data_IF_940674301455
#
_entry.id   IF_940674301455
#
_cell.length_a   1.000
_cell.length_b   1.000
_cell.length_c   1.000
_cell.angle_alpha   90.00
_cell.angle_beta   90.00
_cell.angle_gamma   90.00
#
_symmetry.space_group_name_H-M   'P 1'
#
loop_
_entity.id
_entity.type
_entity.pdbx_description
1 polymer ?
#
# COMPACT_ATOMS: atom_id res chain seq x y z
N UNK A 1 6.01 6.83 23.60
CA UNK A 1 5.35 8.24 23.79
C UNK A 1 4.33 8.84 23.19
N UNK A 2 3.46 9.67 23.00
CA UNK A 2 2.38 9.88 22.13
C UNK A 2 2.22 11.73 21.86
N UNK A 3 2.47 11.79 21.06
CA UNK A 3 2.50 13.39 20.57
C UNK A 3 1.04 13.87 19.63
N UNK A 4 0.77 15.17 20.04
CA UNK A 4 -0.50 15.98 19.28
C UNK A 4 0.21 16.63 18.45
N UNK A 5 0.27 16.87 16.97
CA UNK A 5 0.70 17.76 16.45
C UNK A 5 -0.42 17.97 14.98
N UNK A 6 -0.87 19.59 15.88
CA UNK A 6 -1.82 20.41 15.18
C UNK A 6 -2.33 20.84 13.38
N UNK A 7 -2.92 20.72 13.00
CA UNK A 7 -3.21 21.02 11.56
C UNK A 7 -2.13 21.92 10.98
N UNK A 8 -1.38 21.94 10.28
CA UNK A 8 -0.76 23.73 9.50
C UNK A 8 1.03 23.80 10.25
N UNK A 9 1.20 22.41 10.89
CA UNK A 9 2.27 22.73 12.03
C UNK A 9 3.23 21.83 11.98
N UNK A 10 4.42 22.12 12.57
CA UNK A 10 5.56 21.07 12.71
C UNK A 10 5.68 20.93 14.02
N UNK A 11 5.61 20.27 15.29
CA UNK A 11 6.37 19.87 16.39
C UNK A 11 7.73 18.66 16.13
N UNK A 12 8.30 19.68 17.13
CA UNK A 12 10.03 18.89 17.22
C UNK A 12 10.12 18.56 18.82
N UNK A 13 10.86 17.48 18.90
CA UNK A 13 11.10 16.73 20.40
C UNK A 13 12.88 16.90 20.39
N UNK A 14 13.37 16.84 21.44
CA UNK A 14 15.45 17.21 21.67
C UNK A 14 15.44 15.88 22.40
N UNK A 15 16.29 14.94 21.90
CA UNK A 15 16.90 14.01 23.18
C UNK A 15 18.48 14.02 23.02
N UNK A 16 18.82 14.42 24.62
CA UNK A 16 20.27 14.62 24.66
C UNK A 16 20.37 13.06 24.67
N UNK A 17 21.46 13.05 23.32
CA UNK A 17 22.26 11.67 23.97
C UNK A 17 23.95 12.13 23.73
N UNK A 18 24.16 12.02 25.03
CA UNK A 18 25.93 12.63 24.91
C UNK A 18 26.57 11.50 26.07
N UNK A 19 26.45 10.34 26.31
CA UNK A 19 26.73 9.42 27.31
C UNK A 19 27.68 8.95 25.95
N UNK A 20 29.26 8.42 26.15
CA UNK A 20 29.74 7.09 25.53
C UNK A 20 29.22 5.68 25.69
N UNK A 21 28.58 5.82 26.42
CA UNK A 21 27.94 4.02 26.47
C UNK A 21 27.10 3.94 25.14
N UNK A 22 26.30 5.02 24.67
CA UNK A 22 25.30 4.48 23.40
C UNK A 22 26.17 4.67 22.11
N UNK A 23 26.08 3.42 21.17
CA UNK A 23 26.59 3.29 20.21
C UNK A 23 25.87 3.58 18.85
N UNK A 24 24.56 3.30 19.14
CA UNK A 24 23.51 3.47 18.33
C UNK A 24 22.39 3.97 18.57
N UNK A 25 21.08 5.00 17.78
CA UNK A 25 19.87 4.87 18.39
C UNK A 25 18.54 4.29 17.47
N UNK A 26 17.79 4.01 17.70
CA UNK A 26 16.82 3.04 16.79
C UNK A 26 15.41 4.25 17.37
N UNK A 27 14.75 5.01 16.08
CA UNK A 27 13.64 5.58 16.56
C UNK A 27 12.36 5.13 15.79
N UNK A 28 11.23 4.76 16.34
CA UNK A 28 9.90 3.74 15.58
C UNK A 28 9.20 5.25 15.71
N UNK A 29 8.14 5.34 15.36
CA UNK A 29 6.92 6.11 14.78
C UNK A 29 5.53 5.63 14.09
N UNK A 30 4.64 6.08 14.96
CA UNK A 30 3.34 5.62 14.25
C UNK A 30 2.11 6.48 14.59
N UNK A 31 1.27 6.84 13.16
CA UNK A 31 0.48 7.70 13.09
C UNK A 31 -1.14 6.70 13.93
N UNK A 32 -1.60 7.24 14.78
CA UNK A 32 -2.61 6.58 16.03
C UNK A 32 -3.79 7.17 14.71
N UNK A 33 -3.79 8.39 14.56
CA UNK A 33 -4.84 9.10 14.38
C UNK A 33 -4.76 10.39 13.76
N UNK A 34 -5.75 10.78 12.79
CA UNK A 34 -5.79 12.23 12.05
C UNK A 34 -5.59 12.10 10.24
N UNK A 35 -6.51 12.24 10.03
CA UNK A 35 -6.74 12.78 8.24
C UNK A 35 -5.99 11.60 7.46
N UNK A 36 -5.32 11.55 6.55
CA UNK A 36 -5.18 10.12 6.05
C UNK A 36 -4.07 9.65 6.72
N UNK A 37 -3.92 9.75 8.31
CA UNK A 37 -2.89 9.05 8.76
C UNK A 37 -1.39 8.95 8.78
N UNK A 38 -1.35 9.97 7.88
CA UNK A 38 -0.20 10.36 6.98
C UNK A 38 1.08 11.35 8.51
N UNK A 39 2.39 11.45 7.80
CA UNK A 39 3.08 12.82 8.30
C UNK A 39 4.36 12.50 8.12
N UNK A 40 5.02 13.80 7.71
CA UNK A 40 6.21 13.88 7.56
C UNK A 40 7.34 14.02 8.10
N UNK A 41 8.43 12.71 8.89
CA UNK A 41 9.12 12.66 9.84
C UNK A 41 10.40 13.30 9.37
N UNK A 42 11.24 14.43 10.29
CA UNK A 42 12.59 14.49 9.99
C UNK A 42 13.51 14.35 11.38
N UNK A 43 14.48 13.52 11.28
CA UNK A 43 15.51 13.56 12.15
C UNK A 43 16.64 14.40 11.56
N UNK A 44 17.04 15.16 12.82
CA UNK A 44 18.11 16.29 12.50
C UNK A 44 19.13 15.83 13.58
N UNK A 45 20.41 15.59 13.16
CA UNK A 45 21.84 15.91 14.08
C UNK A 45 21.95 16.49 14.80
N UNK A 46 22.48 17.16 15.77
CA UNK A 46 23.01 18.22 16.88
C UNK A 46 24.29 19.34 15.77
N UNK A 47 24.00 18.86 14.86
CA UNK A 47 25.32 20.24 14.06
C UNK A 47 23.58 20.87 13.03
N UNK A 48 22.59 19.66 13.33
CA UNK A 48 21.58 20.47 12.14
C UNK A 48 21.56 19.74 11.42
N UNK A 49 22.02 18.89 10.97
CA UNK A 49 22.43 18.32 9.37
C UNK A 49 20.96 17.14 9.78
N UNK A 50 20.41 17.28 8.46
CA UNK A 50 19.31 16.00 8.30
C UNK A 50 19.94 15.02 7.94
N UNK A 51 19.29 13.53 8.83
CA UNK A 51 20.01 12.39 8.56
C UNK A 51 19.28 11.54 8.11
N UNK A 52 17.58 11.88 8.52
CA UNK A 52 16.85 10.88 7.62
C UNK A 52 15.35 11.86 7.70
N UNK A 53 14.60 11.58 6.01
CA UNK A 53 13.40 12.39 5.94
C UNK A 53 12.80 11.54 5.35
N UNK A 54 11.22 11.40 5.59
CA UNK A 54 9.89 11.03 5.13
C UNK A 54 9.18 11.51 4.68
N UNK A 55 8.24 11.82 4.25
CA UNK A 55 7.68 12.46 3.78
C UNK A 55 5.99 11.45 3.63
N UNK A 56 5.08 11.97 4.43
CA UNK A 56 3.55 11.52 4.42
C UNK A 56 3.74 9.58 4.66
N UNK A 57 4.46 9.63 5.36
CA UNK A 57 4.48 7.80 5.67
C UNK A 57 3.42 7.56 7.35
N UNK A 58 3.01 6.63 7.27
CA UNK A 58 2.00 6.47 8.31
C UNK A 58 2.94 5.37 9.34
N UNK A 59 3.95 5.05 9.31
CA UNK A 59 4.97 4.65 10.05
C UNK A 59 6.47 4.00 9.82
N UNK A 60 6.87 4.19 10.25
CA UNK A 60 8.60 4.12 9.90
C UNK A 60 9.22 3.68 11.58
N UNK A 61 10.65 3.26 11.02
CA UNK A 61 11.82 2.91 12.26
C UNK A 61 13.26 3.36 11.58
N UNK A 62 13.93 4.28 11.87
CA UNK A 62 15.53 4.50 11.84
C UNK A 62 16.33 3.95 12.93
N UNK A 63 17.82 3.60 12.47
CA UNK A 63 18.35 2.84 13.05
C UNK A 63 19.88 3.96 12.59
N UNK A 64 20.04 4.83 13.51
CA UNK A 64 21.37 5.63 13.28
C UNK A 64 22.31 5.38 14.08
N UNK A 65 23.65 5.10 13.86
CA UNK A 65 24.62 5.21 14.17
C UNK A 65 25.54 6.64 15.05
N UNK A 66 26.15 6.56 15.82
CA UNK A 66 26.35 7.76 16.72
C UNK A 66 28.03 8.11 16.65
N UNK A 67 28.78 6.62 15.97
CA UNK A 67 30.28 6.54 15.94
C UNK A 67 30.38 7.56 14.22
N UNK A 68 29.69 7.54 13.29
CA UNK A 68 29.80 7.88 12.25
C UNK A 68 30.00 9.48 12.38
N UNK A 69 31.17 10.04 11.84
CA UNK A 69 31.62 11.45 11.33
C UNK A 69 30.27 12.27 11.55
N UNK A 70 29.73 12.11 10.54
CA UNK A 70 28.37 13.38 10.23
C UNK A 70 27.34 13.41 11.27
N UNK A 71 27.43 12.27 12.25
CA UNK A 71 25.77 12.23 13.17
C UNK A 71 26.32 13.07 14.19
N UNK A 72 28.05 12.57 15.00
CA UNK A 72 28.42 13.30 16.75
C UNK A 72 27.48 12.36 17.77
N UNK A 73 27.87 13.30 18.77
CA UNK A 73 26.87 12.89 20.22
C UNK A 73 26.52 14.79 20.55
N UNK A 74 25.06 14.53 20.74
CA UNK A 74 24.63 16.05 21.49
C UNK A 74 23.14 15.62 21.31
N UNK A 75 22.40 16.79 20.87
CA UNK A 75 21.43 16.79 21.19
C UNK A 75 20.13 16.51 19.69
N UNK A 76 19.68 15.16 19.44
CA UNK A 76 19.08 15.34 18.38
C UNK A 76 17.29 15.59 18.14
N UNK A 77 17.43 16.07 16.81
CA UNK A 77 15.53 16.69 16.98
C UNK A 77 15.23 15.65 16.31
N UNK A 78 14.03 15.20 16.71
CA UNK A 78 12.76 14.64 15.74
C UNK A 78 11.49 15.80 15.50
N UNK A 79 11.33 15.79 14.44
CA UNK A 79 10.23 16.77 13.91
C UNK A 79 9.33 15.84 13.09
N UNK A 80 8.02 16.11 13.45
CA UNK A 80 6.50 15.40 13.13
C UNK A 80 6.31 16.53 12.10
N UNK A 81 6.12 16.98 10.78
CA UNK A 81 5.28 17.63 9.93
C UNK A 81 4.38 17.59 9.73
N UNK A 82 3.49 18.20 10.20
CA UNK A 82 1.87 18.39 9.75
C UNK A 82 1.35 19.29 9.10
N UNK A 83 2.48 20.29 8.15
CA UNK A 83 2.20 21.51 7.55
C UNK A 83 1.35 21.31 6.22
N UNK A 84 1.28 20.02 6.00
CA UNK A 84 0.56 19.46 4.77
C UNK A 84 -1.09 19.84 4.91
N UNK A 85 -1.92 19.36 6.50
CA UNK A 85 -2.75 19.26 6.43
C UNK A 85 -3.67 20.70 6.66
N UNK A 86 -4.43 20.85 5.89
CA UNK A 86 -5.49 22.10 6.29
C UNK A 86 -6.19 22.36 7.19
N UNK A 87 -7.25 20.81 7.47
CA UNK A 87 -7.43 21.06 8.92
C UNK A 87 -7.69 19.69 9.88
N UNK A 88 -6.60 18.82 9.28
CA UNK A 88 -6.94 17.80 10.25
C UNK A 88 -5.93 17.88 11.14
N UNK A 89 -5.88 17.67 12.52
CA UNK A 89 -4.70 17.52 13.65
C UNK A 89 -4.18 15.85 13.73
N UNK A 90 -3.31 15.49 14.30
CA UNK A 90 -2.65 14.02 14.14
C UNK A 90 -2.02 13.95 15.65
N UNK A 91 -2.33 12.28 15.51
CA UNK A 91 -2.30 12.08 17.41
C UNK A 91 -0.70 10.62 16.85
N UNK A 92 0.36 11.53 17.14
CA UNK A 92 1.75 10.23 16.85
C UNK A 92 2.52 9.45 17.62
N UNK A 93 2.26 8.53 17.77
CA UNK A 93 3.37 7.67 18.56
C UNK A 93 4.91 7.26 18.23
N UNK A 94 5.37 7.60 18.96
CA UNK A 94 7.12 7.41 18.87
C UNK A 94 7.67 6.97 19.46
N UNK A 95 8.69 6.23 19.62
CA UNK A 95 9.57 5.12 20.92
C UNK A 95 10.95 5.81 20.36
N UNK A 96 12.27 5.77 21.36
CA UNK A 96 13.29 6.14 21.33
C UNK A 96 13.88 4.63 21.62
N UNK A 97 14.79 4.47 21.17
CA UNK A 97 15.66 2.85 21.92
C UNK A 97 16.99 3.78 21.74
N UNK A 98 17.78 3.53 22.85
CA UNK A 98 19.37 3.65 23.04
C UNK A 98 19.77 2.53 23.44
N UNK A 99 20.88 2.00 21.61
CA UNK A 99 22.03 0.71 21.76
C UNK A 99 22.87 0.81 22.17
N UNK A 100 23.94 0.10 23.06
CA UNK A 100 25.03 -0.37 23.44
C UNK A 100 25.85 -0.39 22.16
N UNK A 101 27.27 -0.58 22.15
CA UNK A 101 28.08 -1.44 21.21
C UNK A 101 27.67 -2.75 20.78
N UNK A 102 27.24 -3.58 21.74
CA UNK A 102 27.03 -4.84 21.37
C UNK A 102 25.32 -4.90 21.06
N UNK A 103 24.93 -3.95 20.32
CA UNK A 103 23.55 -3.75 20.00
C UNK A 103 22.62 -4.12 21.18
N UNK A 104 22.58 -4.08 22.63
CA UNK A 104 21.78 -4.48 23.41
C UNK A 104 20.72 -3.37 24.35
N UNK A 105 19.84 -3.73 24.26
CA UNK A 105 19.49 -2.21 24.57
C UNK A 105 19.81 -1.76 26.35
N UNK A 106 19.88 -0.70 26.63
CA UNK A 106 20.46 0.22 27.83
C UNK A 106 19.52 0.63 28.81
N UNK A 107 18.32 0.14 29.24
CA UNK A 107 17.47 0.57 30.58
C UNK A 107 18.22 1.71 31.45
N UNK A 108 17.42 2.50 31.66
CA UNK A 108 17.78 3.41 33.02
C UNK A 108 17.94 2.60 33.91
N UNK A 109 17.51 1.85 34.29
CA UNK A 109 17.52 0.67 35.58
C UNK A 109 19.59 0.26 35.19
N UNK A 110 20.39 -0.02 34.61
CA UNK A 110 21.21 -0.63 34.20
C UNK A 110 22.21 0.90 34.77
N UNK A 111 21.98 2.27 34.38
CA UNK A 111 22.65 3.43 34.61
C UNK A 111 23.15 3.54 36.19
N UNK A 112 22.23 2.59 36.93
CA UNK A 112 21.74 2.96 38.49
C UNK A 112 22.44 1.78 39.07
N UNK A 113 22.68 0.36 38.56
CA UNK A 113 23.04 -1.19 39.16
C UNK A 113 24.61 -0.77 38.16
N UNK A 114 25.08 -0.04 37.40
CA UNK A 114 26.70 0.14 37.05
C UNK A 114 27.27 1.12 38.29
N UNK A 115 26.74 1.88 38.58
CA UNK A 115 27.01 2.91 39.86
C UNK A 115 27.79 2.07 40.91
N UNK A 116 26.99 1.12 41.62
CA UNK A 116 27.23 0.16 42.71
C UNK A 116 28.20 -0.79 42.34
N UNK A 117 28.49 -1.40 41.66
CA UNK A 117 29.58 -2.77 41.28
C UNK A 117 31.06 -2.13 40.95
N UNK A 118 31.40 -1.42 41.91
CA UNK A 118 32.83 -0.64 42.37
C UNK A 118 33.43 -1.72 43.50
N UNK A 119 33.31 -2.84 43.73
CA UNK A 119 33.98 -3.66 44.40
C UNK A 119 33.95 -5.31 44.65
N UNK A 120 34.95 -5.95 43.56
CA UNK A 120 35.40 -7.07 44.46
C UNK A 120 34.68 -7.95 44.46
N UNK A 121 34.13 -9.09 43.00
CA UNK A 121 34.16 -10.31 42.82
C UNK A 121 33.88 -10.48 41.20
N UNK A 122 34.79 -10.82 40.55
CA UNK A 122 34.59 -10.36 38.82
C UNK A 122 34.24 -11.64 38.36
N UNK A 123 35.02 -12.65 38.85
CA UNK A 123 35.24 -14.13 37.69
C UNK A 123 34.74 -15.29 38.07
N UNK A 124 33.51 -15.00 39.04
CA UNK A 124 32.14 -16.03 39.37
C UNK A 124 30.91 -15.42 38.61
N UNK A 125 30.78 -14.37 38.55
CA UNK A 125 29.66 -13.20 38.08
C UNK A 125 29.74 -13.09 36.47
N UNK A 126 30.99 -13.66 36.28
CA UNK A 126 30.43 -13.68 34.40
C UNK A 126 30.01 -14.56 33.59
N UNK A 127 29.41 -16.03 34.20
CA UNK A 127 28.84 -17.43 33.89
C UNK A 127 27.45 -16.57 34.16
N UNK A 128 26.76 -15.95 35.38
CA UNK A 128 26.32 -15.39 36.10
C UNK A 128 25.28 -13.92 35.41
N UNK A 129 26.14 -13.26 34.84
CA UNK A 129 25.64 -12.07 33.95
C UNK A 129 25.38 -12.29 32.67
N UNK A 130 26.11 -13.10 32.17
CA UNK A 130 25.99 -14.23 30.88
C UNK A 130 24.47 -14.37 30.66
N UNK A 131 24.23 -15.15 31.22
CA UNK A 131 22.48 -15.16 30.98
C UNK A 131 21.99 -14.29 31.80
N UNK A 132 22.08 -13.66 32.74
CA UNK A 132 21.31 -12.66 32.95
C UNK A 132 21.44 -11.68 31.76
N UNK A 133 22.49 -11.15 31.29
CA UNK A 133 21.88 -10.18 30.51
C UNK A 133 21.64 -10.38 29.11
N UNK A 134 20.78 -11.64 28.48
CA UNK A 134 20.50 -12.75 27.87
C UNK A 134 18.98 -12.62 27.87
N UNK A 135 18.76 -13.23 29.35
CA UNK A 135 16.99 -12.85 29.67
C UNK A 135 17.37 -11.82 29.96
N UNK A 136 17.68 -10.37 30.37
CA UNK A 136 17.40 -8.94 30.01
C UNK A 136 17.34 -8.36 28.57
N UNK A 137 18.04 -8.87 27.71
CA UNK A 137 18.21 -8.90 26.36
C UNK A 137 16.63 -9.21 25.40
N UNK A 138 16.63 -9.96 26.00
CA UNK A 138 15.22 -11.05 25.59
C UNK A 138 13.81 -10.22 26.13
N UNK A 139 14.21 -10.11 26.88
CA UNK A 139 13.13 -9.36 27.86
C UNK A 139 12.42 -7.65 27.43
N UNK A 140 13.89 -7.04 26.99
CA UNK A 140 13.62 -6.08 26.50
C UNK A 140 13.32 -5.87 24.94
N UNK A 141 13.61 -6.80 24.05
CA UNK A 141 12.77 -7.40 22.99
C UNK A 141 11.52 -7.40 22.86
N UNK A 142 10.80 -7.92 24.17
CA UNK A 142 9.68 -8.52 24.03
C UNK A 142 8.74 -7.02 24.48
N UNK A 143 9.65 -5.92 25.23
CA UNK A 143 8.54 -4.78 25.68
C UNK A 143 8.76 -4.30 24.45
N UNK A 144 9.47 -4.22 23.63
CA UNK A 144 9.32 -3.22 22.03
C UNK A 144 8.59 -3.79 21.55
N UNK A 145 8.48 -5.61 21.49
CA UNK A 145 7.22 -6.04 20.48
C UNK A 145 5.74 -5.70 21.28
N UNK A 146 5.99 -5.49 22.46
CA UNK A 146 4.41 -4.76 23.19
C UNK A 146 3.99 -3.86 22.66
N UNK A 147 5.38 -2.96 22.87
CA UNK A 147 4.80 -1.08 22.46
C UNK A 147 4.32 -1.10 21.18
N UNK A 148 5.08 -1.68 20.17
CA UNK A 148 4.34 -1.68 18.68
C UNK A 148 3.13 -2.46 18.66
N UNK A 149 2.90 -3.42 19.40
CA UNK A 149 1.51 -4.10 19.62
C UNK A 149 0.44 -3.00 20.01
N UNK A 150 0.78 -2.66 21.01
CA UNK A 150 -0.22 -2.03 21.81
C UNK A 150 -0.42 -0.35 20.96
N UNK A 151 0.65 0.45 20.21
CA UNK A 151 0.40 1.10 19.59
C UNK A 151 -0.81 0.92 19.00
N UNK A 152 -0.45 -0.33 17.53
CA UNK A 152 -1.24 -0.99 16.73
C UNK A 152 -2.75 -1.13 16.96
N UNK A 153 -2.53 -1.36 18.13
CA UNK A 153 -4.19 -1.90 18.90
C UNK A 153 -4.48 -0.69 19.12
N UNK A 154 -4.04 0.79 19.42
CA UNK A 154 -4.59 1.80 19.71
C UNK A 154 -5.22 2.44 18.74
N UNK A 155 -4.81 2.38 17.57
CA UNK A 155 -5.43 3.01 16.06
C UNK A 155 -6.29 2.42 15.76
N UNK A 156 -5.51 0.78 15.79
CA UNK A 156 -7.20 -0.50 14.98
C UNK A 156 -8.48 0.06 15.76
N UNK A 157 -8.39 0.31 17.12
CA UNK A 157 -9.47 0.31 18.37
C UNK A 157 -10.21 1.84 17.52
N UNK A 158 -9.34 2.78 17.48
CA UNK A 158 -9.83 4.54 16.67
C UNK A 158 -10.54 4.12 15.54
N UNK A 159 -10.20 3.36 14.86
CA UNK A 159 -10.77 3.03 13.47
C UNK A 159 -11.93 2.12 13.72
N UNK A 160 -12.09 0.93 14.73
CA UNK A 160 -13.19 0.16 14.55
C UNK A 160 -14.42 1.48 15.38
N UNK A 161 -13.78 2.36 16.41
CA UNK A 161 -14.52 3.20 16.75
C UNK A 161 -15.59 3.76 15.98
N UNK A 162 -14.70 4.91 14.98
CA UNK A 162 -15.50 5.57 13.90
C UNK A 162 -16.21 4.88 12.59
N UNK A 163 -15.90 3.37 12.44
CA UNK A 163 -16.29 2.88 11.76
C UNK A 163 -17.93 2.35 12.14
N UNK A 164 -17.82 2.07 13.77
CA UNK A 164 -19.25 0.98 14.10
C UNK A 164 -19.79 2.47 14.59
N UNK A 165 -19.45 3.72 14.94
CA UNK A 165 -20.18 4.62 15.15
C UNK A 165 -21.36 4.94 14.06
N UNK A 166 -20.54 5.22 12.26
CA UNK A 166 -20.95 5.53 10.96
C UNK A 166 -22.13 4.78 10.25
N UNK A 167 -21.95 3.42 11.18
CA UNK A 167 -22.88 1.98 10.60
C UNK A 167 -24.22 2.02 11.59
N UNK A 168 -23.57 1.79 12.57
CA UNK A 168 -25.06 2.49 13.15
C UNK A 168 -25.87 3.14 13.25
N UNK A 169 -25.18 4.36 12.88
CA UNK A 169 -25.99 5.88 12.69
C UNK A 169 -26.79 5.36 11.45
N UNK A 170 -26.60 5.00 10.37
CA UNK A 170 -26.92 4.44 8.83
C UNK A 170 -27.88 3.29 8.89
N UNK A 171 -27.58 2.10 10.36
CA UNK A 171 -28.54 1.01 10.49
C UNK A 171 -29.57 1.85 11.32
N UNK A 172 -29.79 2.86 12.07
CA UNK A 172 -30.57 3.71 12.87
C UNK A 172 -31.47 4.01 12.01
N UNK A 173 -30.79 5.12 10.69
CA UNK A 173 -31.77 5.63 9.95
C UNK A 173 -33.05 4.79 9.29
N UNK A 174 -31.96 3.25 8.52
CA UNK A 174 -32.70 2.17 7.70
C UNK A 174 -33.89 1.84 8.57
N UNK A 175 -33.32 1.52 9.76
CA UNK A 175 -34.74 0.81 10.63
C UNK A 175 -36.06 1.93 10.84
N UNK A 176 -35.12 3.35 11.07
CA UNK A 176 -36.43 4.20 11.23
C UNK A 176 -37.22 4.46 9.99
N UNK A 177 -37.01 4.25 8.92
CA UNK A 177 -37.38 4.75 7.35
C UNK A 177 -38.53 3.10 6.95
N UNK A 178 -38.11 2.44 7.92
CA UNK A 178 -39.19 0.87 7.50
C UNK A 178 -40.22 1.04 8.27
N UNK A 179 -39.88 1.55 10.08
CA UNK A 179 -40.91 1.65 11.09
C UNK A 179 -41.84 2.58 10.09
N UNK A 180 -41.01 3.93 9.60
CA UNK A 180 -42.26 4.69 9.41
C UNK A 180 -43.15 4.30 7.87
N UNK A 181 -42.51 3.60 7.06
CA UNK A 181 -43.18 3.24 5.49
C UNK A 181 -44.09 2.04 6.64
N UNK A 182 -43.91 1.63 7.13
CA UNK A 182 -44.74 0.33 7.75
C UNK A 182 -46.18 1.29 8.21
N UNK A 183 -46.02 2.14 8.76
CA UNK A 183 -47.07 2.99 9.60
C UNK A 183 -47.97 3.75 8.44
N UNK A 184 -47.00 4.48 7.24
CA UNK A 184 -47.72 4.86 6.34
C UNK A 184 -48.73 4.36 5.29
N UNK A 185 -48.13 2.76 4.96
CA UNK A 185 -48.94 1.53 5.04
C UNK A 185 -50.30 1.29 5.80
N UNK A 186 -50.00 0.94 6.79
CA UNK A 186 -51.48 1.10 7.53
C UNK A 186 -52.16 2.15 7.56
N UNK A 187 -51.63 3.37 8.03
CA UNK A 187 -52.75 4.04 7.46
C UNK A 187 -53.56 4.64 6.30
N UNK A 188 -52.64 4.10 4.87
CA UNK A 188 -53.35 3.64 3.67
C UNK A 188 -54.34 2.87 3.74
N UNK A 189 -54.09 1.88 4.19
CA UNK A 189 -55.24 0.45 3.71
C UNK A 189 -56.32 1.33 4.70
N UNK A 190 -56.04 1.25 5.63
CA UNK A 190 -57.07 2.11 7.00
C UNK A 190 -57.92 3.30 6.05
N UNK A 191 -57.41 4.39 5.41
CA UNK A 191 -57.86 5.02 4.89
C UNK A 191 -58.27 4.79 3.04
N UNK A 192 -57.58 3.71 2.98
CA UNK A 192 -58.85 3.23 1.56
C UNK A 192 -60.31 2.90 2.13
N UNK A 193 -59.89 2.64 3.00
CA UNK A 193 -61.23 1.41 3.29
C UNK A 193 -62.51 1.91 4.20
N UNK A 194 -62.02 3.39 4.91
CA UNK A 194 -62.51 4.54 5.33
C UNK A 194 -62.77 5.36 4.25
N UNK A 195 -64.15 6.27 3.90
CA UNK A 195 -64.08 7.19 2.95
C UNK A 195 -63.55 8.57 3.48
N UNK A 196 -62.22 8.77 3.35
CA UNK A 196 -61.33 9.56 3.70
C UNK A 196 -60.80 10.43 2.42
N UNK A 197 -60.68 11.57 2.87
CA UNK A 197 -59.99 12.29 1.93
C UNK A 197 -58.71 11.62 0.88
N UNK A 198 -58.32 11.12 1.72
CA UNK A 198 -56.92 10.54 0.99
C UNK A 198 -57.44 9.79 0.22
N UNK A 199 -58.33 8.79 0.58
CA UNK A 199 -58.62 7.40 -0.30
C UNK A 199 -59.25 8.04 -1.47
N UNK A 200 -59.93 8.81 -1.52
CA UNK A 200 -60.30 9.66 -2.83
C UNK A 200 -59.54 9.77 -3.46
N UNK A 201 -57.92 10.38 -3.15
CA UNK A 201 -56.97 10.69 -4.15
C UNK A 201 -55.97 10.09 -4.54
N UNK A 202 -56.12 8.50 -3.71
CA UNK A 202 -55.42 7.98 -4.02
C UNK A 202 -56.26 6.97 -5.30
N UNK A 203 -57.83 7.11 -5.51
CA UNK A 203 -58.50 6.55 -6.14
C UNK A 203 -58.38 7.20 -7.57
N UNK A 204 -57.64 8.29 -7.53
CA UNK A 204 -57.96 9.32 -9.10
C UNK A 204 -56.48 8.77 -9.70
N UNK A 205 -55.44 7.79 -8.99
CA UNK A 205 -54.76 7.21 -9.79
C UNK A 205 -53.03 7.87 -9.78
N UNK A 206 -53.27 9.00 -9.01
CA UNK A 206 -51.74 9.43 -9.31
C UNK A 206 -50.50 8.90 -8.23
N UNK A 207 -50.94 8.19 -7.20
CA UNK A 207 -49.92 8.00 -6.54
C UNK A 207 -49.72 6.61 -6.48
N UNK A 208 -48.23 6.42 -6.97
CA UNK A 208 -47.70 4.69 -6.91
C UNK A 208 -46.96 4.59 -5.58
N UNK A 209 -47.33 4.05 -4.51
CA UNK A 209 -46.46 4.16 -3.20
C UNK A 209 -44.95 2.97 -3.93
N UNK A 210 -45.34 1.74 -4.31
CA UNK A 210 -44.38 1.11 -4.61
C UNK A 210 -42.67 1.56 -5.23
N UNK A 211 -43.33 2.85 -6.02
CA UNK A 211 -41.54 3.10 -6.54
C UNK A 211 -41.27 4.33 -6.21
N UNK A 212 -42.22 4.63 -5.16
CA UNK A 212 -41.39 6.04 -4.06
C UNK A 212 -40.84 5.40 -3.09
N UNK A 213 -41.44 4.27 -2.36
CA UNK A 213 -40.52 3.63 -1.80
C UNK A 213 -38.98 3.10 -2.00
N UNK A 214 -39.17 2.49 -3.76
CA UNK A 214 -38.00 1.85 -4.03
C UNK A 214 -36.82 3.07 -4.87
N UNK A 215 -37.15 4.22 -5.05
CA UNK A 215 -36.71 4.98 -5.56
C UNK A 215 -35.77 6.12 -3.92
N UNK A 216 -36.93 6.58 -3.12
CA UNK A 216 -35.92 6.96 -1.94
C UNK A 216 -35.10 5.74 -1.12
N UNK A 217 -35.69 4.25 -1.04
CA UNK A 217 -34.55 3.52 -0.73
C UNK A 217 -33.36 3.12 -1.64
N UNK A 218 -33.78 2.98 -2.77
CA UNK A 218 -32.25 3.04 -3.98
C UNK A 218 -31.53 4.38 -4.17
N UNK A 219 -31.86 5.77 -3.15
CA UNK A 219 -31.23 6.55 -3.37
C UNK A 219 -30.62 6.38 -1.99
N UNK A 220 -31.17 6.15 -0.45
CA UNK A 220 -30.31 6.03 0.61
C UNK A 220 -29.36 5.24 0.33
N UNK A 221 -29.21 3.97 -0.39
CA UNK A 221 -28.18 2.67 -0.65
C UNK A 221 -27.33 2.80 -1.59
N UNK A 222 -27.75 4.24 -2.45
CA UNK A 222 -26.61 4.78 -3.19
C UNK A 222 -25.87 5.26 -2.44
N UNK A 223 -25.67 6.19 -1.55
CA UNK A 223 -24.85 6.54 -0.60
C UNK A 223 -23.96 5.78 0.15
N UNK A 224 -24.25 4.45 0.23
CA UNK A 224 -23.45 3.84 1.26
C UNK A 224 -22.43 2.33 0.27
N UNK A 225 -23.39 2.25 -1.05
CA UNK A 225 -22.06 1.27 -2.02
C UNK A 225 -21.75 2.11 -2.54
N UNK A 226 -20.00 2.36 -2.95
CA UNK A 226 -19.68 2.76 -4.46
C UNK A 226 -19.75 2.41 -5.26
N UNK A 227 -20.71 2.98 -6.20
CA UNK A 227 -20.93 2.40 -7.74
C UNK A 227 -19.68 1.48 -8.33
N UNK A 228 -18.53 1.52 -7.76
CA UNK A 228 -17.85 0.89 -8.01
C UNK A 228 -17.72 -0.70 -7.61
N UNK A 229 -18.72 -0.83 -6.35
CA UNK A 229 -18.87 -2.50 -5.84
C UNK A 229 -20.10 -2.82 -6.13
N UNK A 230 -20.87 -2.32 -6.49
CA UNK A 230 -22.36 -3.27 -7.25
C UNK A 230 -21.59 -3.11 -9.02
N UNK A 231 -21.19 -2.33 -9.18
CA UNK A 231 -20.67 -2.74 -10.90
C UNK A 231 -19.84 -4.41 -10.77
N UNK A 232 -18.63 -4.36 -10.13
CA UNK A 232 -17.91 -5.45 -9.68
C UNK A 232 -18.89 -6.64 -9.30
N UNK A 233 -19.50 -6.32 -8.42
CA UNK A 233 -20.62 -7.76 -8.31
C UNK A 233 -21.69 -8.07 -9.77
N UNK A 234 -21.91 -7.22 -10.70
CA UNK A 234 -23.15 -7.54 -11.65
C UNK A 234 -21.96 -8.06 -12.91
N UNK A 235 -20.29 -7.81 -12.55
CA UNK A 235 -19.31 -8.43 -13.76
C UNK A 235 -18.44 -9.80 -13.54
N UNK A 236 -19.00 -9.89 -11.98
CA UNK A 236 -18.62 -10.91 -11.26
C UNK A 236 -19.61 -12.52 -11.94
N UNK A 237 -21.20 -11.83 -11.46
CA UNK A 237 -22.33 -12.58 -11.99
C UNK A 237 -22.33 -12.90 -13.21
N UNK A 238 -21.72 -11.50 -14.30
CA UNK A 238 -21.75 -11.85 -15.63
C UNK A 238 -20.96 -13.52 -16.36
N UNK A 239 -19.74 -13.40 -15.12
CA UNK A 239 -18.74 -14.41 -15.39
C UNK A 239 -19.32 -16.04 -15.49
N UNK A 240 -19.87 -15.30 -14.19
CA UNK A 240 -20.56 -17.06 -13.54
C UNK A 240 -21.28 -17.95 -14.25
N UNK A 241 -22.58 -16.96 -14.98
CA UNK A 241 -23.49 -17.41 -15.59
C UNK A 241 -22.77 -17.58 -17.02
N UNK A 242 -22.25 -17.36 -17.79
CA UNK A 242 -21.51 -17.87 -18.87
C UNK A 242 -19.58 -18.58 -18.61
N UNK A 243 -19.70 -19.82 -17.32
CA UNK A 243 -18.40 -20.63 -17.20
C UNK A 243 -18.78 -21.30 -18.54
N UNK A 244 -20.14 -21.81 -19.15
CA UNK A 244 -19.79 -22.87 -20.23
C UNK A 244 -19.29 -22.05 -21.72
N UNK A 245 -19.10 -21.16 -21.51
CA UNK A 245 -18.71 -20.37 -23.10
C UNK A 245 -17.53 -19.71 -22.48
N UNK A 246 -16.69 -20.42 -22.30
CA UNK A 246 -15.21 -19.40 -21.63
C UNK A 246 -14.64 -18.74 -23.10
N UNK A 247 -14.99 -18.67 -24.11
CA UNK A 247 -14.48 -17.54 -25.26
C UNK A 247 -14.96 -16.32 -24.95
N UNK A 248 -16.53 -16.29 -24.97
CA UNK A 248 -17.21 -15.17 -23.87
C UNK A 248 -16.42 -14.33 -23.32
N UNK A 249 -16.45 -14.96 -22.06
CA UNK A 249 -15.71 -14.21 -20.54
C UNK A 249 -14.33 -14.20 -21.15
N UNK A 250 -13.54 -14.47 -21.69
CA UNK A 250 -11.94 -14.01 -22.04
C UNK A 250 -11.99 -13.17 -22.90
N UNK A 251 -12.85 -12.61 -23.87
CA UNK A 251 -12.77 -11.56 -24.86
C UNK A 251 -14.09 -10.48 -23.67
N UNK A 252 -14.52 -10.73 -23.13
CA UNK A 252 -14.66 -9.53 -22.41
C UNK A 252 -13.75 -9.16 -21.30
N UNK A 253 -13.23 -10.06 -20.56
CA UNK A 253 -12.05 -9.83 -19.82
C UNK A 253 -10.75 -9.25 -20.60
N UNK A 254 -10.79 -9.02 -21.95
CA UNK A 254 -9.62 -8.63 -22.29
C UNK A 254 -9.98 -7.14 -23.03
N UNK A 255 -11.54 -6.42 -23.43
CA UNK A 255 -11.97 -5.45 -23.37
C UNK A 255 -12.34 -4.62 -22.19
N UNK A 256 -12.34 -5.15 -20.71
CA UNK A 256 -12.12 -4.94 -19.33
C UNK A 256 -10.86 -4.12 -19.35
N UNK A 257 -9.47 -5.39 -19.69
CA UNK A 257 -8.84 -4.68 -19.42
C UNK A 257 -7.99 -3.67 -20.31
N UNK A 258 -8.51 -3.49 -21.43
CA UNK A 258 -8.15 -2.38 -22.59
C UNK A 258 -8.80 -1.56 -21.86
N UNK A 259 -10.24 -0.86 -21.07
CA UNK A 259 -10.49 0.25 -20.88
C UNK A 259 -9.93 0.82 -19.68
N UNK A 260 -8.89 -0.22 -18.79
CA UNK A 260 -8.34 -0.09 -17.81
C UNK A 260 -6.76 1.21 -18.24
N UNK A 261 -6.35 0.30 -19.39
CA UNK A 261 -5.32 0.99 -19.78
C UNK A 261 -5.18 2.20 -20.34
N UNK A 262 -6.88 2.52 -20.38
CA UNK A 262 -7.72 4.27 -20.83
C UNK A 262 -7.15 5.18 -19.55
N UNK A 263 -7.10 4.98 -18.88
CA UNK A 263 -7.54 5.69 -17.81
C UNK A 263 -6.51 6.59 -17.43
N UNK A 264 -6.75 7.55 -17.18
CA UNK A 264 -4.90 8.99 -17.56
C UNK A 264 -3.97 8.39 -16.13
N UNK A 265 -3.11 8.78 -16.23
CA UNK A 265 -2.34 8.84 -15.62
C UNK A 265 -1.50 8.94 -15.13
N UNK A 266 -2.30 10.15 -14.36
CA UNK A 266 -1.66 11.34 -13.35
C UNK A 266 -2.59 10.78 -11.86
N UNK A 267 -3.13 9.68 -11.95
CA UNK A 267 -3.68 8.92 -10.51
C UNK A 267 -3.97 8.00 -11.23
N UNK A 268 -2.97 7.19 -11.80
CA UNK A 268 -2.90 5.68 -12.75
C UNK A 268 -3.77 4.89 -11.92
N UNK A 269 -3.99 3.53 -12.08
CA UNK A 269 -4.33 2.13 -12.10
C UNK A 269 -3.23 1.64 -11.84
N UNK A 270 -2.70 1.40 -10.48
CA UNK A 270 -1.61 0.94 -10.39
C UNK A 270 -1.83 -1.14 -10.32
N UNK A 271 -0.40 -1.34 -11.19
CA UNK A 271 -0.41 -2.81 -10.99
C UNK A 271 -0.63 -3.09 -9.72
N UNK A 272 -0.11 -3.39 -8.77
CA UNK A 272 -0.50 -4.30 -7.50
C UNK A 272 -1.90 -4.56 -7.52
N UNK A 273 -2.74 -3.24 -7.46
CA UNK A 273 -4.50 -3.31 -7.62
C UNK A 273 -4.71 -4.96 -8.00
N UNK A 274 -4.06 -5.33 -9.54
CA UNK A 274 -4.70 -6.89 -9.40
C UNK A 274 -4.57 -7.97 -8.73
N UNK A 275 -3.24 -7.92 -7.89
CA UNK A 275 -3.02 -8.88 -6.78
C UNK A 275 -4.04 -8.71 -5.95
N UNK A 276 -4.12 -7.68 -5.43
CA UNK A 276 -5.21 -7.56 -4.45
C UNK A 276 -6.66 -8.00 -4.46
N UNK A 277 -6.75 -7.52 -5.50
CA UNK A 277 -7.78 -7.66 -6.20
C UNK A 277 -8.45 -9.76 -6.14
N UNK A 278 -7.26 -10.07 -6.66
CA UNK A 278 -7.34 -11.79 -6.77
C UNK A 278 -7.48 -12.20 -5.45
N UNK A 279 -6.39 -11.67 -4.30
CA UNK A 279 -6.66 -12.18 -3.09
C UNK A 279 -8.26 -11.84 -2.35
N UNK A 280 -8.78 -10.66 -2.56
CA UNK A 280 -9.74 -10.33 -2.01
C UNK A 280 -10.94 -11.31 -2.35
N UNK A 281 -11.52 -11.38 -3.78
CA UNK A 281 -12.27 -12.40 -4.16
C UNK A 281 -12.10 -13.67 -3.47
N UNK A 282 -10.49 -14.44 -3.58
CA UNK A 282 -10.54 -15.59 -3.18
C UNK A 282 -10.37 -16.10 -1.47
N UNK A 283 -10.20 -14.62 -1.03
CA UNK A 283 -10.53 -14.60 0.70
C UNK A 283 -12.05 -14.37 0.90
N UNK A 284 -12.67 -14.05 0.56
CA UNK A 284 -14.35 -13.87 0.63
C UNK A 284 -15.02 -14.93 0.32
N UNK A 285 -14.97 -15.41 -0.83
CA UNK A 285 -15.34 -16.93 -0.87
C UNK A 285 -14.67 -18.22 0.25
N UNK A 286 -13.63 -18.38 0.90
CA UNK A 286 -12.74 -18.89 1.65
C UNK A 286 -13.85 -18.38 2.87
N UNK A 287 -14.45 -17.20 3.41
CA UNK A 287 -15.01 -17.15 4.62
C UNK A 287 -16.63 -17.87 3.89
N UNK A 288 -16.73 -17.93 3.37
CA UNK A 288 -18.00 -18.54 2.99
C UNK A 288 -18.40 -20.34 2.42
N UNK A 289 -17.25 -20.75 2.36
CA UNK A 289 -17.46 -21.90 1.87
C UNK A 289 -16.37 -22.91 2.29
N UNK A 290 -17.06 -24.01 2.69
CA UNK A 290 -15.98 -25.46 3.38
C UNK A 290 -15.77 -26.29 2.21
N UNK A 291 -15.87 -26.38 1.18
CA UNK A 291 -15.26 -27.39 0.33
C UNK A 291 -13.97 -26.98 -0.37
N UNK A 292 -13.36 -27.91 -0.07
CA UNK A 292 -11.61 -27.73 -0.77
C UNK A 292 -11.59 -27.36 -2.35
N UNK A 293 -12.46 -28.58 -2.81
CA UNK A 293 -12.40 -28.25 -4.33
C UNK A 293 -13.13 -27.15 -4.99
N UNK A 294 -13.86 -26.63 -4.38
CA UNK A 294 -14.68 -25.45 -5.03
C UNK A 294 -13.89 -24.27 -4.70
N UNK A 295 -13.28 -24.13 -3.57
CA UNK A 295 -11.85 -23.25 -3.72
C UNK A 295 -11.04 -23.16 -4.71
N UNK A 296 -10.75 -24.13 -4.88
CA UNK A 296 -9.86 -24.39 -6.19
C UNK A 296 -10.10 -24.21 -7.05
N UNK A 297 -11.70 -24.45 -8.28
CA UNK A 297 -11.76 -23.68 -9.33
C UNK A 297 -11.84 -22.58 -9.32
N UNK A 298 -12.20 -21.76 -8.43
CA UNK A 298 -12.67 -20.57 -8.11
C UNK A 298 -10.79 -19.18 -8.29
N UNK A 299 -9.76 -20.22 -7.17
CA UNK A 299 -8.42 -19.54 -7.80
C UNK A 299 -8.20 -19.93 -9.00
N UNK A 300 -8.52 -21.04 -9.56
CA UNK A 300 -8.57 -21.54 -11.39
C UNK A 300 -9.02 -19.93 -12.28
N UNK A 301 -10.23 -19.78 -11.75
CA UNK A 301 -10.86 -19.02 -12.49
C UNK A 301 -10.61 -17.26 -12.56
N UNK A 302 -10.35 -17.32 -11.29
CA UNK A 302 -9.82 -15.85 -10.84
C UNK A 302 -8.56 -15.44 -11.50
N UNK A 303 -7.83 -16.47 -11.37
CA UNK A 303 -6.35 -16.49 -12.15
C UNK A 303 -6.16 -16.51 -13.57
N UNK A 304 -7.19 -17.05 -14.11
CA UNK A 304 -7.79 -16.97 -15.66
C UNK A 304 -8.32 -15.52 -16.05
N UNK A 305 -9.16 -15.34 -15.27
CA UNK A 305 -9.73 -14.11 -15.70
C UNK A 305 -8.77 -12.72 -15.72
N UNK A 306 -7.92 -12.63 -14.12
CA UNK A 306 -6.75 -12.36 -14.59
C UNK A 306 -5.85 -11.80 -15.54
N UNK A 307 -5.26 -13.35 -15.78
CA UNK A 307 -4.13 -13.17 -16.86
C UNK A 307 -4.90 -12.60 -18.31
N UNK A 308 -6.17 -12.98 -18.80
CA UNK A 308 -6.88 -12.04 -19.99
C UNK A 308 -6.67 -10.14 -19.87
N UNK A 309 -7.54 -10.13 -18.63
CA UNK A 309 -7.63 -8.98 -18.26
C UNK A 309 -6.11 -8.07 -18.11
N UNK A 310 -5.27 -8.64 -17.67
CA UNK A 310 -4.09 -8.26 -16.92
C UNK A 310 -2.64 -7.69 -18.70
N UNK A 311 -2.47 -9.12 -19.13
CA UNK A 311 -1.59 -9.47 -19.49
C UNK A 311 -2.42 -9.12 -21.32
N UNK A 312 -3.14 -9.66 -21.69
CA UNK A 312 -3.42 -9.53 -23.06
C UNK A 312 -4.28 -8.03 -23.25
N UNK A 313 -5.60 -7.92 -22.17
CA UNK A 313 -6.13 -6.04 -22.11
C UNK A 313 -5.15 -5.09 -22.07
N UNK A 314 -4.30 -5.14 -20.52
CA UNK A 314 -4.03 -3.95 -20.26
C UNK A 314 -2.72 -3.39 -20.72
N UNK A 315 -1.82 -4.23 -20.54
CA UNK A 315 -0.09 -4.11 -20.56
C UNK A 315 -0.39 -4.27 -21.85
N UNK A 316 -0.99 -4.70 -22.82
CA UNK A 316 -0.74 -4.56 -24.78
C UNK A 316 -0.91 -3.10 -24.87
N UNK A 317 -2.54 -2.89 -24.23
CA UNK A 317 -3.25 -1.73 -24.54
C UNK A 317 -2.06 -0.76 -24.35
N UNK A 318 -1.48 -0.42 -23.12
CA UNK A 318 -0.81 0.36 -22.55
C UNK A 318 0.65 0.51 -23.65
N UNK A 319 1.46 -0.35 -23.34
CA UNK A 319 2.62 -0.47 -24.76
C UNK A 319 2.34 0.46 -25.90
N UNK A 320 0.93 -0.08 -26.20
CA UNK A 320 0.27 0.77 -27.72
C UNK A 320 0.23 2.19 -27.52
N UNK A 321 -0.05 2.56 -26.27
CA UNK A 321 -0.90 3.82 -25.97
C UNK A 321 0.64 4.90 -25.98
N UNK A 322 1.87 3.73 -25.49
CA UNK A 322 2.78 4.26 -25.21
C UNK A 322 3.98 4.60 -26.11
N UNK A 323 3.57 3.34 -27.52
CA UNK A 323 4.61 3.69 -28.62
C UNK A 323 3.90 5.54 -29.59
N UNK A 324 2.28 5.23 -29.82
CA UNK A 324 1.74 6.62 -30.21
C UNK A 324 2.18 7.78 -29.91
N UNK A 325 2.05 7.69 -28.43
CA UNK A 325 2.65 8.81 -27.42
C UNK A 325 4.30 8.87 -27.34
N UNK A 326 5.13 8.35 -27.93
CA UNK A 326 6.65 8.52 -28.43
C UNK A 326 6.58 8.40 -30.15
N UNK A 327 6.06 8.40 -30.79
CA UNK A 327 5.36 8.60 -32.35
C UNK A 327 5.13 10.19 -32.78
N UNK A 328 4.04 10.49 -31.79
CA UNK A 328 3.83 12.18 -31.43
C UNK A 328 4.94 12.91 -31.30
N UNK A 329 5.49 12.27 -30.32
CA UNK A 329 6.91 13.52 -29.85
C UNK A 329 7.92 13.25 -31.02
N UNK A 330 8.36 12.18 -31.66
CA UNK A 330 8.94 12.56 -32.75
C UNK A 330 8.69 13.15 -33.80
N UNK A 331 7.84 13.41 -33.92
CA UNK A 331 6.95 14.43 -35.03
C UNK A 331 6.44 15.22 -34.19
N UNK A 332 7.39 16.23 -33.69
CA UNK A 332 6.43 17.41 -33.53
C UNK A 332 7.30 18.39 -34.40
N UNK A 333 6.55 19.66 -34.63
CA UNK A 333 7.07 20.77 -35.70
C UNK A 333 8.29 21.27 -35.71
N UNK A 334 8.39 21.30 -34.70
CA UNK A 334 9.44 21.83 -34.14
C UNK A 334 10.91 21.07 -34.81
N UNK A 335 10.82 19.74 -35.44
CA UNK A 335 12.16 19.49 -35.99
C UNK A 335 11.90 19.44 -37.04
N UNK A 336 10.44 19.23 -38.05
CA UNK A 336 10.66 19.81 -39.43
C UNK A 336 10.92 21.07 -39.77
N UNK A 337 10.99 21.78 -39.21
CA UNK A 337 11.49 23.50 -39.11
C UNK A 337 12.87 23.27 -39.42
N UNK A 338 13.38 22.15 -38.55
CA UNK A 338 15.06 22.21 -38.63
C UNK A 338 15.77 22.11 -39.82
N UNK A 339 14.98 21.08 -40.55
CA UNK A 339 15.13 19.91 -41.36
C UNK A 339 15.31 21.08 -42.64
N UNK A 340 14.23 21.52 -42.43
CA UNK A 340 14.01 22.61 -44.09
C UNK A 340 15.42 24.00 -44.14
N UNK A 341 15.56 24.04 -42.41
CA UNK A 341 17.10 25.23 -42.97
C UNK A 341 18.04 24.43 -43.33
N UNK A 342 18.13 23.07 -43.02
CA UNK A 342 19.94 22.57 -43.67
C UNK A 342 19.94 22.17 -45.52
N UNK A 343 18.20 22.47 -46.03
CA UNK A 343 18.44 22.20 -47.46
C UNK A 343 18.72 23.20 -48.17
N UNK A 344 18.89 24.51 -48.05
CA UNK A 344 18.74 25.68 -48.55
C UNK A 344 20.70 25.94 -49.13
N UNK A 345 21.46 25.01 -48.39
CA UNK A 345 23.02 25.54 -48.50
C UNK A 345 23.44 24.39 -49.11
N UNK A 346 23.59 23.86 -50.28
CA UNK A 346 24.44 23.14 -51.08
C UNK A 346 24.07 22.96 -52.51
N UNK A 347 24.30 23.94 -53.81
CA UNK A 347 24.16 23.19 -55.30
C UNK A 347 25.63 23.21 -55.51
N UNK A 348 25.65 22.81 -56.90
CA UNK A 348 27.26 21.90 -56.79
C UNK A 348 27.70 22.29 -58.21
N UNK A 349 28.84 21.78 -57.94
CA UNK A 349 30.17 22.08 -59.20
C UNK A 349 31.31 20.90 -59.59
N UNK A 350 30.79 20.37 -60.47
CA UNK A 350 31.91 18.89 -60.91
C UNK A 350 33.51 19.44 -61.06
N UNK A 351 34.01 18.73 -61.14
CA UNK A 351 35.89 18.29 -61.46
C UNK A 351 36.41 16.68 -61.28
N UNK A 352 35.65 15.75 -61.52
CA UNK A 352 36.63 14.78 -62.58
C UNK A 352 38.12 13.97 -62.24
N UNK A 353 38.34 13.03 -61.63
CA UNK A 353 39.91 12.43 -61.71
C UNK A 353 40.23 11.32 -60.93
N UNK A 354 39.98 10.16 -61.26
CA UNK A 354 40.44 8.73 -60.58
C UNK A 354 42.03 8.76 -59.96
N UNK A 355 41.17 7.31 -59.00
CA UNK A 355 42.06 6.66 -58.14
C UNK A 355 41.60 5.62 -57.52
N UNK A 356 41.79 4.08 -57.87
CA UNK A 356 41.30 3.27 -57.45
C UNK A 356 41.25 2.99 -56.20
N UNK A 357 40.41 2.30 -55.61
CA UNK A 357 41.04 1.06 -54.23
C UNK A 357 39.82 0.54 -53.79
N UNK A 358 39.08 -0.72 -53.39
CA UNK A 358 37.61 -1.27 -53.54
C UNK A 358 37.22 -1.35 -51.82
N UNK A 359 35.89 -1.10 -51.91
CA UNK A 359 35.10 -1.92 -50.93
C UNK A 359 35.16 -2.61 -49.57
N UNK A 360 34.77 -1.53 -48.97
CA UNK A 360 34.52 -2.25 -47.27
C UNK A 360 33.52 -1.56 -46.17
N UNK A 361 32.34 -2.20 -45.58
CA UNK A 361 31.63 -1.82 -44.99
C UNK A 361 31.83 -1.99 -43.29
N UNK A 362 31.65 -0.45 -42.90
CA UNK A 362 31.70 -0.52 -41.30
C UNK A 362 30.25 -1.11 -40.83
N UNK A 363 30.26 -1.85 -39.95
CA UNK A 363 29.69 -2.23 -39.23
C UNK A 363 29.41 -1.58 -37.26
N UNK A 364 28.72 -0.86 -36.99
CA UNK A 364 28.35 -0.32 -35.61
C UNK A 364 26.65 0.10 -35.49
N UNK A 365 25.97 -1.04 -34.62
CA UNK A 365 26.39 -0.99 -33.27
C UNK A 365 25.29 -2.19 -33.27
N UNK A 366 25.80 -3.44 -32.55
CA UNK A 366 24.86 -4.32 -32.17
C UNK A 366 24.93 -4.91 -30.61
N UNK A 367 25.76 -4.55 -30.28
CA UNK A 367 26.63 -4.82 -28.53
C UNK A 367 25.35 -4.58 -27.27
N UNK A 368 24.43 -3.38 -27.30
CA UNK A 368 23.54 -3.06 -26.35
C UNK A 368 22.31 -3.60 -25.88
N UNK A 369 22.12 -4.66 -26.78
CA UNK A 369 21.04 -5.53 -26.48
C UNK A 369 20.94 -6.92 -25.86
N UNK A 370 22.53 -7.67 -25.71
CA UNK A 370 22.53 -8.51 -25.30
C UNK A 370 22.85 -8.14 -23.84
N UNK A 371 23.63 -7.28 -23.12
CA UNK A 371 23.92 -7.17 -21.93
C UNK A 371 22.82 -7.25 -20.76
N UNK A 372 21.56 -6.90 -21.00
CA UNK A 372 20.55 -7.24 -20.52
C UNK A 372 19.66 -8.29 -20.22
N UNK A 373 19.70 -9.03 -21.66
CA UNK A 373 19.38 -10.40 -21.26
C UNK A 373 19.94 -11.54 -20.53
N UNK A 374 21.78 -11.46 -20.25
CA UNK A 374 22.82 -11.71 -19.72
C UNK A 374 21.92 -11.66 -18.10
N UNK A 375 21.97 -10.22 -18.06
CA UNK A 375 21.73 -10.03 -16.96
C UNK A 375 20.17 -11.34 -15.67
N UNK A 376 19.76 -10.73 -16.92
CA UNK A 376 18.31 -11.98 -16.10
C UNK A 376 18.11 -13.13 -15.95
N UNK A 377 19.17 -13.59 -16.60
CA UNK A 377 19.31 -15.15 -16.53
C UNK A 377 19.95 -15.59 -15.06
N UNK A 378 21.13 -14.78 -14.95
CA UNK A 378 21.59 -15.38 -13.96
C UNK A 378 21.09 -14.70 -12.41
N UNK A 379 20.21 -13.77 -12.50
CA UNK A 379 19.18 -14.12 -11.23
C UNK A 379 18.18 -14.78 -11.39
N UNK A 380 17.95 -15.68 -12.25
CA UNK A 380 16.96 -16.67 -12.09
C UNK A 380 17.78 -17.91 -11.49
N UNK A 381 18.81 -18.06 -11.80
CA UNK A 381 19.76 -19.11 -11.55
C UNK A 381 20.35 -19.05 -10.14
N UNK A 382 20.18 -17.69 -9.25
CA UNK A 382 20.61 -17.33 -8.51
C UNK A 382 18.78 -17.44 -7.58
N UNK A 383 17.84 -17.38 -7.66
CA UNK A 383 16.38 -17.41 -7.26
C UNK A 383 16.40 -19.08 -7.29
N UNK A 384 16.72 -20.35 -7.91
CA UNK A 384 16.37 -21.66 -7.73
C UNK A 384 17.68 -21.84 -7.10
N UNK A 385 18.70 -21.69 -6.97
CA UNK A 385 19.41 -21.49 -5.10
C UNK A 385 19.07 -21.43 -4.03
N UNK A 386 18.45 -20.41 -3.87
CA UNK A 386 17.90 -20.36 -2.57
C UNK A 386 16.29 -21.45 -2.33
N UNK A 387 15.56 -21.30 -3.59
CA UNK A 387 14.12 -22.23 -3.45
C UNK A 387 14.80 -24.11 -2.74
N UNK A 388 15.82 -24.12 -3.91
CA UNK A 388 16.23 -25.95 -3.55
C UNK A 388 17.24 -25.63 -2.00
N UNK A 389 17.61 -24.82 -1.25
CA UNK A 389 18.05 -25.05 0.10
C UNK A 389 17.02 -24.89 1.26
N UNK A 390 16.08 -24.40 0.93
CA UNK A 390 14.81 -23.78 1.42
C UNK A 390 13.96 -25.74 2.10
N UNK A 391 14.42 -26.31 0.67
CA UNK A 391 13.60 -27.79 0.73
C UNK A 391 14.07 -28.90 1.58
N UNK A 392 15.45 -28.61 2.25
CA UNK A 392 16.13 -29.83 2.83
C UNK A 392 16.25 -29.35 4.29
N UNK A 393 15.92 -28.59 4.91
CA UNK A 393 15.37 -28.22 6.51
C UNK A 393 14.59 -28.50 7.24
N UNK A 394 13.42 -29.73 6.86
CA UNK A 394 12.42 -29.76 7.75
C UNK A 394 11.86 -31.79 7.45
N UNK A 395 12.55 -32.39 8.01
CA UNK A 395 12.28 -33.82 8.99
C UNK A 395 12.86 -34.53 9.83
N UNK A 396 12.83 -34.32 11.06
CA UNK A 396 13.34 -35.48 12.09
C UNK A 396 12.59 -36.89 11.71
N UNK A 397 13.38 -37.60 11.52
CA UNK A 397 12.98 -39.16 11.77
C UNK A 397 13.27 -39.73 12.72
N UNK A 398 12.05 -40.53 12.94
CA UNK A 398 11.86 -40.82 14.95
C UNK A 398 12.83 -42.20 14.11
N UNK A 399 13.83 -42.72 14.87
CA UNK A 399 14.45 -44.28 14.76
C UNK A 399 13.61 -44.87 16.09
N UNK A 400 12.54 -45.50 15.93
CA UNK A 400 12.27 -46.78 16.99
C UNK A 400 13.44 -48.02 16.84
N UNK A 401 13.87 -47.94 18.08
CA UNK A 401 14.72 -49.33 18.31
C UNK A 401 14.38 -49.66 19.83
N UNK A 402 13.75 -50.30 19.98
CA UNK A 402 13.52 -51.58 20.95
C UNK A 402 13.43 -51.17 22.74
#
# INVERSE_FOLDING_TARGET
>A
MAIFVPAGKVECIYQPIVNLKYNSFEVDYQVIEGGENDISFILKSPSGIIIASEQQKTDGSHKIILDEPNHGRGDYAFCFDNSFSYSSDKRVFFEIFLLDKDGNYLSDYDMKLSAKDSGLLAEQFETFSRVTNKVKGNLNEIERMQSQFRAVEARDRSSIEVAFERINFWSGINLFCLIFASCVQVYMVRSLLEDSRMGNFIRHGKFKPEKAYMDACGALQKEFNSKSLFRFADTLDFVVRNLDDFSLVTENAEKLGKKHATFPLENGFKQEYWNIFAECIVEGISAGEECKETLLAWRQLVQTVIYYMKLLGYDRETLRLARHASLRRSYSPTRAARIQQQQSLEQPSQRFSSGLIPISPLAVSFEEKNNYRQQALLDETRRNSYTTKMSTLSTPTMDNKL
#
